data_IF_010092122574
#
_entry.id   IF_010092122574
#
_cell.length_a   1.000
_cell.length_b   1.000
_cell.length_c   1.000
_cell.angle_alpha   90.00
_cell.angle_beta   90.00
_cell.angle_gamma   90.00
#
_symmetry.space_group_name_H-M   'P 1'
#
loop_
_entity.id
_entity.type
_entity.pdbx_description
1 polymer ?
#
# COMPACT_ATOMS: atom_id res chain seq x y z
N UNK A 1 -9.00 -6.72 24.07
CA UNK A 1 -9.57 -4.89 23.44
C UNK A 1 -8.12 -4.37 22.92
N UNK A 2 -7.01 -5.01 22.83
CA UNK A 2 -5.67 -3.85 21.74
C UNK A 2 -6.11 -4.41 20.47
N UNK A 3 -6.34 -5.45 20.10
CA UNK A 3 -6.94 -6.04 18.43
C UNK A 3 -8.06 -4.97 18.09
N UNK A 4 -9.12 -4.99 18.83
CA UNK A 4 -10.33 -4.45 18.25
C UNK A 4 -9.97 -2.48 18.35
N UNK A 5 -8.74 -2.45 19.00
CA UNK A 5 -8.56 -0.92 18.81
C UNK A 5 -7.11 -0.38 18.19
N UNK A 6 -6.56 -1.34 17.97
CA UNK A 6 -5.80 -1.85 16.52
C UNK A 6 -6.48 -1.64 15.09
N UNK A 7 -7.66 -1.83 15.23
CA UNK A 7 -8.63 -2.16 13.92
C UNK A 7 -9.51 -0.86 14.06
N UNK A 8 -9.82 -0.15 14.89
CA UNK A 8 -10.56 1.26 15.02
C UNK A 8 -9.63 2.46 15.47
N UNK A 9 -8.12 2.35 15.13
CA UNK A 9 -7.33 3.12 15.09
C UNK A 9 -6.94 3.75 13.81
N UNK A 10 -7.68 3.96 12.83
CA UNK A 10 -7.67 4.39 11.50
C UNK A 10 -6.61 5.25 11.12
N UNK A 11 -5.65 5.63 11.94
CA UNK A 11 -4.66 7.14 11.79
C UNK A 11 -3.25 6.49 11.31
N UNK A 12 -3.39 4.75 11.61
CA UNK A 12 -1.54 4.32 11.56
C UNK A 12 -2.06 3.17 10.38
N UNK A 13 -3.28 3.07 9.69
CA UNK A 13 -3.47 2.25 8.47
C UNK A 13 -4.07 2.12 7.23
N UNK A 14 -3.02 2.15 6.30
CA UNK A 14 -3.14 2.07 5.43
C UNK A 14 -3.41 0.92 4.75
N UNK A 15 -4.77 0.82 3.55
CA UNK A 15 -5.17 -0.54 2.89
C UNK A 15 -4.28 -0.17 1.62
N UNK A 16 -4.00 -1.15 1.07
CA UNK A 16 -3.00 -1.56 -0.17
C UNK A 16 -3.63 -2.77 -0.91
N UNK A 17 -4.26 -2.05 -2.01
CA UNK A 17 -4.51 -3.24 -3.34
C UNK A 17 -3.43 -2.73 -4.63
N UNK A 18 -2.93 -3.98 -4.76
CA UNK A 18 -2.15 -4.18 -5.67
C UNK A 18 -2.24 -5.01 -6.57
N UNK A 19 -2.00 -4.91 -8.35
CA UNK A 19 -2.54 -5.58 -9.23
C UNK A 19 -0.78 -6.02 -10.11
N UNK A 20 -0.65 -6.97 -10.40
CA UNK A 20 0.04 -7.21 -11.69
C UNK A 20 0.07 -6.62 -12.95
N UNK A 21 0.37 -5.73 -13.36
CA UNK A 21 -0.02 -5.26 -14.97
C UNK A 21 0.48 -6.05 -15.95
N UNK A 22 1.76 -6.72 -15.67
CA UNK A 22 2.32 -7.86 -16.78
C UNK A 22 1.00 -9.28 -16.71
N UNK A 23 0.39 -9.38 -16.00
CA UNK A 23 -0.65 -10.33 -15.81
C UNK A 23 -1.96 -10.04 -16.96
N UNK A 24 -2.19 -8.90 -17.27
CA UNK A 24 -3.34 -8.39 -17.87
C UNK A 24 -2.64 -8.06 -19.12
N UNK A 25 -1.51 -8.18 -19.57
CA UNK A 25 -0.75 -8.10 -21.02
C UNK A 25 0.39 -8.93 -20.80
N UNK A 26 0.45 -10.14 -21.26
CA UNK A 26 1.80 -11.12 -21.33
C UNK A 26 2.85 -10.33 -22.26
N UNK A 27 2.52 -9.94 -23.79
CA UNK A 27 3.22 -9.54 -24.28
C UNK A 27 3.52 -7.89 -24.05
N UNK A 28 3.57 -7.43 -23.22
CA UNK A 28 3.92 -6.44 -22.56
C UNK A 28 5.28 -6.16 -21.86
N UNK A 29 6.07 -4.90 -22.67
CA UNK A 29 8.10 -5.06 -22.17
C UNK A 29 7.66 -4.50 -20.45
N UNK A 30 6.65 -4.94 -20.07
CA UNK A 30 6.09 -4.42 -18.39
C UNK A 30 7.16 -5.74 -17.38
N UNK A 31 7.95 -5.44 -16.46
CA UNK A 31 8.85 -6.51 -15.66
C UNK A 31 7.46 -7.38 -15.09
N UNK A 32 7.40 -8.91 -14.85
CA UNK A 32 6.85 -9.69 -14.52
C UNK A 32 6.23 -8.97 -13.03
N UNK A 33 7.50 -8.55 -12.32
CA UNK A 33 7.41 -8.25 -10.82
C UNK A 33 6.85 -7.44 -10.76
N UNK A 34 6.27 -6.46 -11.62
CA UNK A 34 6.32 -4.77 -11.04
C UNK A 34 4.55 -4.84 -11.13
N UNK A 35 3.90 -4.36 -9.89
CA UNK A 35 2.52 -4.14 -10.03
C UNK A 35 2.06 -2.95 -10.02
N UNK A 36 1.25 -2.71 -9.78
CA UNK A 36 0.37 -1.15 -9.65
C UNK A 36 -0.17 -1.31 -8.57
N UNK A 37 -0.43 -0.51 -7.46
CA UNK A 37 -0.93 -0.04 -6.02
C UNK A 37 -2.03 0.59 -6.25
N UNK A 38 -3.36 0.82 -5.11
CA UNK A 38 -3.91 1.77 -5.43
C UNK A 38 -4.13 1.98 -3.40
N UNK A 39 -4.15 2.73 -2.75
CA UNK A 39 -4.14 2.66 -1.17
C UNK A 39 -5.29 3.75 -0.83
N UNK A 40 -5.46 3.40 0.33
CA UNK A 40 -6.49 4.14 0.98
C UNK A 40 -6.45 3.67 2.99
N UNK A 41 -6.48 5.24 3.47
CA UNK A 41 -5.84 5.42 4.46
C UNK A 41 -6.63 6.76 4.72
N UNK A 42 -6.72 7.08 6.35
CA UNK A 42 -7.40 7.96 7.04
C UNK A 42 -6.49 8.59 8.22
N UNK A 43 -7.02 10.13 7.94
CA UNK A 43 -5.70 10.42 9.65
C UNK A 43 -6.67 11.59 10.07
N UNK A 44 -6.64 12.13 11.57
CA UNK A 44 -7.27 12.61 12.47
C UNK A 44 -8.66 12.30 13.13
N UNK A 45 -8.98 10.43 13.08
CA UNK A 45 -9.54 9.95 13.00
C UNK A 45 -9.83 9.51 14.38
N UNK A 46 -9.45 10.27 15.29
CA UNK A 46 -9.19 10.26 17.01
C UNK A 46 -10.38 9.92 17.83
N UNK A 47 -11.73 9.65 17.36
CA UNK A 47 -12.75 9.41 18.06
C UNK A 47 -14.14 8.78 17.09
N UNK A 48 -14.98 7.92 17.78
CA UNK A 48 -15.97 7.60 16.63
C UNK A 48 -16.83 8.23 16.26
N UNK A 49 -17.16 9.92 16.79
CA UNK A 49 -18.05 10.62 16.08
C UNK A 49 -17.25 12.14 15.87
N UNK A 50 -17.86 12.48 14.51
CA UNK A 50 -17.07 13.98 14.18
C UNK A 50 -16.99 15.06 15.47
N UNK A 51 -16.31 15.51 15.77
CA UNK A 51 -16.03 16.42 16.20
C UNK A 51 -16.29 17.65 16.25
N UNK A 52 -16.78 19.18 16.74
CA UNK A 52 -16.43 20.16 16.61
C UNK A 52 -14.89 20.89 15.82
N UNK A 53 -14.82 21.36 14.90
CA UNK A 53 -13.84 21.39 14.50
C UNK A 53 -12.51 20.36 14.25
N UNK A 54 -13.14 19.08 13.82
CA UNK A 54 -12.47 17.70 13.60
C UNK A 54 -11.91 18.02 12.14
N UNK A 55 -10.69 17.67 11.97
CA UNK A 55 -9.75 17.98 11.29
C UNK A 55 -9.49 16.03 10.29
N UNK A 56 -10.52 15.50 10.46
CA UNK A 56 -10.50 14.39 9.64
C UNK A 56 -10.65 14.38 8.06
N UNK A 57 -9.52 13.36 7.48
CA UNK A 57 -9.61 13.48 5.94
C UNK A 57 -8.88 12.38 5.58
N UNK A 58 -9.45 11.68 4.51
CA UNK A 58 -9.53 10.87 3.76
C UNK A 58 -7.87 10.89 2.83
N UNK A 59 -7.09 10.05 2.70
CA UNK A 59 -6.08 9.70 2.22
C UNK A 59 -6.24 8.46 0.76
N UNK A 60 -5.74 9.35 -0.51
CA UNK A 60 -5.62 8.19 -1.92
C UNK A 60 -4.22 8.24 -2.14
N UNK A 61 -3.76 6.84 -2.65
CA UNK A 61 -2.74 6.46 -2.98
C UNK A 61 -1.84 6.06 -4.17
N UNK A 62 -1.35 6.33 -5.13
CA UNK A 62 -0.97 5.60 -6.29
C UNK A 62 0.53 5.10 -6.08
N UNK A 63 0.70 4.07 -5.57
CA UNK A 63 1.90 3.83 -5.94
C UNK A 63 2.31 2.49 -6.39
N UNK A 64 3.70 2.44 -6.41
CA UNK A 64 4.61 0.93 -7.34
C UNK A 64 4.64 0.01 -6.60
N UNK A 65 4.49 -1.01 -6.84
CA UNK A 65 4.95 -2.67 -6.13
C UNK A 65 5.26 -3.84 -6.50
N UNK A 66 6.03 -4.47 -5.41
CA UNK A 66 6.97 -5.57 -6.29
C UNK A 66 6.38 -6.97 -6.09
N UNK A 67 5.48 -7.97 -6.86
CA UNK A 67 5.54 -9.43 -7.20
C UNK A 67 6.41 -10.08 -6.87
N UNK A 68 7.19 -10.39 -5.31
CA UNK A 68 8.12 -11.21 -5.32
C UNK A 68 8.59 -12.51 -5.64
N UNK A 69 7.29 -12.90 -5.43
CA UNK A 69 6.97 -14.59 -6.07
C UNK A 69 7.20 -14.21 -7.45
N UNK A 70 7.43 -13.36 -8.42
CA UNK A 70 7.77 -13.74 -9.82
C UNK A 70 9.68 -13.30 -10.24
N UNK A 71 10.63 -13.19 -8.59
CA UNK A 71 11.23 -12.52 -9.06
C UNK A 71 12.42 -14.20 -9.45
N UNK A 72 13.12 -14.52 -10.36
CA UNK A 72 13.90 -15.35 -10.61
C UNK A 72 14.78 -15.52 -10.03
N UNK A 73 15.01 -16.89 -8.80
CA UNK A 73 16.24 -17.15 -7.95
C UNK A 73 16.41 -18.68 -8.22
N UNK A 74 17.41 -19.75 -8.16
CA UNK A 74 18.29 -20.56 -8.11
C UNK A 74 18.11 -21.29 -6.58
N UNK A 75 17.55 -20.36 -5.57
CA UNK A 75 17.84 -21.09 -4.11
C UNK A 75 16.12 -20.92 -3.70
N UNK A 76 15.81 -22.14 -3.00
CA UNK A 76 14.63 -22.91 -2.88
C UNK A 76 14.77 -21.90 -1.36
N UNK A 77 15.43 -21.28 -0.73
CA UNK A 77 15.45 -20.66 0.69
C UNK A 77 14.95 -19.42 -0.04
N UNK A 78 15.32 -19.06 -0.73
CA UNK A 78 15.35 -17.28 -1.30
C UNK A 78 13.38 -17.46 -1.83
N UNK A 79 13.07 -18.43 -2.80
CA UNK A 79 12.01 -18.50 -3.05
C UNK A 79 10.59 -18.88 -1.88
N UNK A 80 11.09 -19.27 -0.87
CA UNK A 80 10.33 -19.68 0.46
C UNK A 80 10.34 -18.22 1.15
N UNK A 81 11.36 -17.64 1.05
CA UNK A 81 11.28 -15.86 1.77
C UNK A 81 10.63 -15.08 1.09
N UNK A 82 10.67 -15.16 -0.31
CA UNK A 82 10.29 -13.91 -1.18
C UNK A 82 8.30 -14.61 -1.32
N UNK A 83 7.67 -15.87 -1.44
CA UNK A 83 6.17 -16.22 -1.02
C UNK A 83 6.03 -15.70 -0.03
N UNK A 84 6.71 -15.60 1.46
CA UNK A 84 6.24 -15.88 2.60
C UNK A 84 6.02 -13.74 2.86
N UNK A 85 7.32 -13.23 2.43
CA UNK A 85 6.56 -12.47 2.73
C UNK A 85 6.58 -11.00 1.86
N UNK A 86 5.82 -11.93 0.63
CA UNK A 86 5.01 -11.44 -0.34
C UNK A 86 3.85 -9.96 0.07
N UNK A 87 3.39 -10.66 0.66
CA UNK A 87 1.93 -10.15 1.53
C UNK A 87 2.38 -8.69 2.21
N UNK A 88 3.68 -8.28 2.41
CA UNK A 88 4.46 -7.35 3.01
C UNK A 88 4.46 -6.18 1.62
N UNK A 89 4.33 -5.33 1.98
CA UNK A 89 4.04 -3.81 1.21
C UNK A 89 6.04 -3.33 0.75
N UNK A 90 6.03 -3.16 -0.12
CA UNK A 90 7.65 -2.88 -0.11
C UNK A 90 7.36 -1.37 -0.19
N UNK A 91 8.79 -0.86 0.48
CA UNK A 91 8.62 0.88 0.45
C UNK A 91 8.75 1.58 -1.35
N UNK A 92 8.23 2.21 -1.29
CA UNK A 92 8.20 2.55 -2.87
C UNK A 92 7.56 3.92 -3.07
N UNK A 93 7.82 4.99 -4.31
CA UNK A 93 7.56 6.17 -4.66
C UNK A 93 6.08 6.24 -4.67
N UNK A 94 5.36 6.92 -3.84
CA UNK A 94 4.04 7.04 -4.06
C UNK A 94 3.54 8.25 -4.12
N UNK A 95 2.61 8.16 -4.84
CA UNK A 95 1.68 9.64 -5.14
C UNK A 95 0.35 9.38 -4.36
N UNK A 96 0.36 10.45 -3.20
CA UNK A 96 -0.91 10.87 -2.64
C UNK A 96 -1.94 11.59 -2.68
N UNK A 97 -3.06 11.88 -2.36
CA UNK A 97 -4.21 12.76 -2.36
C UNK A 97 -4.81 12.74 -1.47
N UNK A 98 -5.31 13.98 -1.11
CA UNK A 98 -6.36 14.12 0.46
C UNK A 98 -6.59 15.91 -0.16
N UNK A 99 -7.94 16.21 0.57
CA UNK A 99 -8.54 17.40 0.70
C UNK A 99 -7.78 18.15 1.13
N UNK A 100 -6.84 18.19 2.60
CA UNK A 100 -6.08 18.69 3.15
C UNK A 100 -4.61 18.98 2.60
N UNK A 101 -4.53 18.30 2.18
CA UNK A 101 -3.17 18.24 1.49
C UNK A 101 -2.77 18.20 0.30
N UNK A 102 -3.72 18.25 -0.46
CA UNK A 102 -4.04 17.92 -2.19
C UNK A 102 -2.76 16.73 -2.49
N UNK A 103 -2.42 16.78 -3.70
CA UNK A 103 -1.02 15.87 -4.45
C UNK A 103 -0.19 16.25 -3.32
N UNK A 104 0.71 15.29 -2.96
CA UNK A 104 1.70 14.43 -2.40
C UNK A 104 2.74 13.40 -2.77
N UNK A 105 3.75 13.99 -3.38
CA UNK A 105 4.53 12.79 -3.72
C UNK A 105 5.91 12.55 -2.44
N UNK A 106 6.35 11.05 -2.41
CA UNK A 106 6.87 10.34 -1.30
C UNK A 106 7.92 9.76 -1.90
N UNK A 107 9.18 9.85 -2.28
CA UNK A 107 10.57 9.15 -2.55
C UNK A 107 10.08 7.86 -2.39
N UNK A 108 9.65 7.34 -0.74
CA UNK A 108 9.39 6.07 0.01
C UNK A 108 8.57 6.20 1.01
N UNK A 109 7.62 5.19 0.69
CA UNK A 109 6.25 5.36 1.46
C UNK A 109 5.64 3.63 1.71
N UNK A 110 5.14 3.68 2.95
CA UNK A 110 4.94 2.34 3.51
C UNK A 110 3.07 1.84 3.17
#
# INVERSE_FOLDING_TARGET
>A
NILEQSLKDYNGQTYWLSANLWSFNKESKIPKWLNLAVGYGAENMTSGFPLENDKRYRQFYLSLDLDLTKIKTNSKFLKTVFSTINFIKIPAPTLSYSEQNKFKFHYVYF
#
